data_IF_025332637016
#
_entry.id   IF_025332637016
#
_cell.length_a   1.000
_cell.length_b   1.000
_cell.length_c   1.000
_cell.angle_alpha   90.00
_cell.angle_beta   90.00
_cell.angle_gamma   90.00
#
_symmetry.space_group_name_H-M   'P 1'
#
loop_
_entity.id
_entity.type
_entity.pdbx_description
1 polymer ?
#
# COMPACT_ATOMS: atom_id res chain seq x y z
N UNK A 1 75.20 2.20 -15.23
CA UNK A 1 73.48 2.01 -15.14
C UNK A 1 72.91 1.17 -15.87
N UNK A 2 72.68 0.30 -15.39
CA UNK A 2 72.99 -1.23 -16.15
C UNK A 2 71.13 -1.28 -16.21
N UNK A 3 70.95 -2.20 -17.85
CA UNK A 3 69.74 -2.48 -18.55
C UNK A 3 68.72 -2.75 -17.33
N UNK A 4 68.76 -4.07 -16.84
CA UNK A 4 68.35 -4.88 -15.65
C UNK A 4 67.30 -3.45 -15.03
N UNK A 5 68.01 -2.63 -14.34
CA UNK A 5 67.19 -1.50 -13.48
C UNK A 5 66.09 -0.60 -14.23
N UNK A 6 66.48 -0.65 -15.70
CA UNK A 6 65.53 0.29 -16.25
C UNK A 6 64.56 -0.74 -16.39
N UNK A 7 64.81 -1.95 -16.87
CA UNK A 7 63.35 -3.23 -17.41
C UNK A 7 62.67 -3.48 -15.89
N UNK A 8 63.23 -3.60 -14.75
CA UNK A 8 62.43 -3.74 -13.30
C UNK A 8 61.73 -2.65 -13.10
N UNK A 9 61.85 -1.08 -13.49
CA UNK A 9 60.79 0.10 -13.32
C UNK A 9 60.24 0.08 -14.35
N UNK A 10 60.26 -0.04 -15.60
CA UNK A 10 59.13 -0.38 -16.65
C UNK A 10 58.31 -1.57 -16.33
N UNK A 11 58.97 -2.38 -15.31
CA UNK A 11 57.68 -3.59 -14.85
C UNK A 11 57.02 -3.24 -14.20
N UNK A 12 57.29 -2.45 -13.45
CA UNK A 12 56.50 -2.11 -12.13
C UNK A 12 55.11 -0.74 -12.37
N UNK A 13 56.15 -0.35 -13.68
CA UNK A 13 54.93 0.90 -13.92
C UNK A 13 53.67 0.03 -14.68
N UNK A 14 54.26 -0.59 -15.20
CA UNK A 14 53.42 -1.45 -16.24
C UNK A 14 52.26 -2.37 -15.19
N UNK A 15 52.68 -2.64 -14.03
CA UNK A 15 51.58 -3.36 -12.81
C UNK A 15 50.99 -2.62 -12.16
N UNK A 16 51.18 -0.93 -11.83
CA UNK A 16 50.60 -0.23 -11.78
C UNK A 16 49.30 0.24 -12.79
N UNK A 17 49.94 0.50 -13.45
CA UNK A 17 48.81 0.47 -14.74
C UNK A 17 47.57 -0.18 -14.93
N UNK A 18 47.92 -1.86 -14.35
CA UNK A 18 46.90 -2.54 -14.91
C UNK A 18 46.25 -2.67 -13.66
N UNK A 19 46.97 -2.45 -11.92
CA UNK A 19 46.12 -2.51 -10.85
C UNK A 19 44.91 -1.02 -10.69
N UNK A 20 45.35 -0.29 -11.95
CA UNK A 20 44.62 1.17 -11.92
C UNK A 20 43.14 0.50 -12.62
N UNK A 21 43.64 -0.35 -13.93
CA UNK A 21 42.78 -0.31 -14.83
C UNK A 21 41.75 -1.48 -13.97
N UNK A 22 41.93 -2.43 -13.23
CA UNK A 22 41.19 -3.46 -12.62
C UNK A 22 40.70 -2.70 -11.65
N UNK A 23 41.12 -1.38 -10.72
CA UNK A 23 40.45 -1.00 -10.01
C UNK A 23 39.33 -0.15 -10.77
N UNK A 24 39.21 0.26 -11.48
CA UNK A 24 38.06 1.18 -12.85
C UNK A 24 37.00 0.38 -13.03
N UNK A 25 37.38 -0.60 -13.38
CA UNK A 25 36.85 -1.94 -13.45
C UNK A 25 35.96 -2.23 -12.79
N UNK A 26 36.34 -2.71 -11.52
CA UNK A 26 35.36 -3.31 -9.94
C UNK A 26 34.56 -1.43 -9.73
N UNK A 27 35.16 -0.26 -9.89
CA UNK A 27 33.80 0.78 -9.09
C UNK A 27 33.21 0.98 -10.19
N UNK A 28 32.93 0.42 -11.70
CA UNK A 28 31.97 0.35 -12.64
C UNK A 28 31.05 -0.44 -12.26
N UNK A 29 31.48 -1.73 -11.90
CA UNK A 29 30.86 -3.06 -11.75
C UNK A 29 29.90 -2.91 -10.41
N UNK A 30 30.27 -2.52 -9.64
CA UNK A 30 29.90 -1.70 -8.45
C UNK A 30 28.73 -0.48 -8.63
N UNK A 31 29.21 0.04 -9.46
CA UNK A 31 27.96 1.20 -9.80
C UNK A 31 26.95 0.66 -10.76
N UNK A 32 27.02 -0.33 -11.66
CA UNK A 32 26.09 -0.99 -12.24
C UNK A 32 25.59 -1.83 -11.35
N UNK A 33 26.13 -2.67 -10.64
CA UNK A 33 24.95 -3.54 -9.35
C UNK A 33 24.35 -2.54 -8.65
N UNK A 34 24.89 -1.27 -8.08
CA UNK A 34 23.88 -0.26 -7.28
C UNK A 34 22.46 0.39 -8.07
N UNK A 35 23.02 0.51 -9.45
CA UNK A 35 22.15 1.35 -10.37
C UNK A 35 20.92 0.14 -10.77
N UNK A 36 21.05 -1.49 -10.80
CA UNK A 36 20.35 -2.44 -10.99
C UNK A 36 19.33 -2.51 -9.80
N UNK A 37 20.13 -2.57 -8.31
CA UNK A 37 19.16 -2.15 -7.37
C UNK A 37 18.32 -1.49 -7.32
N UNK A 38 18.76 -0.25 -7.40
CA UNK A 38 17.94 1.41 -8.18
C UNK A 38 16.86 0.66 -9.10
N UNK A 39 16.73 0.14 -10.19
CA UNK A 39 16.10 0.10 -10.85
C UNK A 39 14.66 -1.23 -10.68
N UNK A 40 14.99 -2.42 -10.27
CA UNK A 40 14.40 -3.71 -9.90
C UNK A 40 13.49 -2.63 -8.54
N UNK A 41 14.32 -1.93 -7.40
CA UNK A 41 13.17 -1.40 -6.64
C UNK A 41 12.18 -0.10 -6.64
N UNK A 42 12.59 0.12 -7.87
CA UNK A 42 11.61 1.22 -8.46
C UNK A 42 10.41 0.55 -9.50
N UNK A 43 10.89 -0.70 -9.90
CA UNK A 43 10.10 -1.54 -10.86
C UNK A 43 9.10 -1.93 -10.02
N UNK A 44 9.61 -2.61 -8.57
CA UNK A 44 8.50 -3.29 -7.55
C UNK A 44 7.38 -2.17 -6.97
N UNK A 45 7.68 -1.02 -6.28
CA UNK A 45 7.45 -0.15 -5.95
C UNK A 45 6.29 0.61 -6.93
N UNK A 46 6.62 0.77 -8.61
CA UNK A 46 5.59 0.72 -9.68
C UNK A 46 4.13 -0.43 -9.59
N UNK A 47 4.75 -1.48 -9.46
CA UNK A 47 3.80 -2.76 -9.98
C UNK A 47 2.74 -2.72 -8.73
N UNK A 48 3.63 -2.52 -7.51
CA UNK A 48 2.55 -2.52 -6.42
C UNK A 48 1.41 -1.14 -6.29
N UNK A 49 2.05 0.19 -6.42
CA UNK A 49 1.25 0.96 -6.77
C UNK A 49 0.67 0.54 -7.78
N UNK A 50 0.56 0.46 -9.20
CA UNK A 50 -0.64 -0.10 -10.06
C UNK A 50 -1.58 -1.35 -9.61
N UNK A 51 -0.92 -2.20 -8.64
CA UNK A 51 -1.83 -3.16 -8.33
C UNK A 51 -2.95 -2.47 -6.79
N UNK A 52 -2.44 -2.17 -6.52
CA UNK A 52 -2.96 -0.76 -5.17
C UNK A 52 -4.35 -0.12 -6.12
N UNK A 53 -4.00 0.82 -7.02
CA UNK A 53 -4.96 1.67 -8.05
C UNK A 53 -5.91 0.30 -8.26
N UNK A 54 -5.61 -0.30 -8.88
CA UNK A 54 -6.53 -1.26 -9.42
C UNK A 54 -7.79 -1.73 -8.63
N UNK A 55 -6.93 -2.99 -7.42
CA UNK A 55 -7.59 -3.34 -5.82
C UNK A 55 -8.68 -2.21 -5.25
N UNK A 56 -7.97 -0.97 -5.14
CA UNK A 56 -8.74 -0.09 -4.43
C UNK A 56 -9.22 1.43 -5.09
N UNK A 57 -9.21 1.32 -6.50
CA UNK A 57 -9.50 2.70 -7.31
C UNK A 57 -11.17 2.86 -7.18
N UNK A 58 -12.04 1.48 -6.94
CA UNK A 58 -13.40 2.12 -6.39
C UNK A 58 -13.76 2.54 -5.14
N UNK A 59 -12.31 2.60 -4.19
CA UNK A 59 -12.71 3.85 -3.11
C UNK A 59 -11.80 4.21 -3.13
N UNK A 60 -10.70 4.82 -3.87
CA UNK A 60 -10.30 6.19 -4.08
C UNK A 60 -10.93 7.03 -4.85
N UNK A 61 -11.47 8.24 -3.58
CA UNK A 61 -12.30 9.38 -4.00
C UNK A 61 -12.58 10.57 -3.05
N UNK A 62 -12.38 11.40 -3.80
CA UNK A 62 -12.77 12.96 -2.93
C UNK A 62 -13.15 13.26 -2.08
N UNK A 63 -12.57 14.06 -1.25
CA UNK A 63 -13.60 14.83 -0.14
C UNK A 63 -14.79 14.89 -0.16
N UNK A 64 -16.10 13.63 0.51
CA UNK A 64 -17.32 14.37 0.01
C UNK A 64 -17.34 15.40 1.41
N UNK A 65 -18.48 16.70 0.83
CA UNK A 65 -18.64 17.17 1.05
C UNK A 65 -20.04 17.83 0.76
N UNK A 66 -20.87 17.34 1.55
CA UNK A 66 -22.35 18.15 1.53
C UNK A 66 -23.55 17.00 0.77
N UNK A 67 -24.07 17.58 0.13
CA UNK A 67 -24.90 16.69 -0.75
C UNK A 67 -24.19 16.52 -2.63
N UNK A 68 -23.15 17.18 -2.73
CA UNK A 68 -22.09 16.86 -3.89
C UNK A 68 -21.00 15.57 -3.59
N UNK A 69 -21.53 14.55 -3.58
CA UNK A 69 -20.69 13.48 -2.77
C UNK A 69 -21.12 12.56 -3.78
N UNK A 70 -19.58 12.71 -4.74
CA UNK A 70 -19.82 11.60 -5.66
C UNK A 70 -19.28 10.58 -5.67
N UNK A 71 -19.25 9.16 -5.65
CA UNK A 71 -19.24 7.56 -5.55
C UNK A 71 -19.11 6.90 -4.68
N UNK A 72 -20.53 7.21 -3.64
CA UNK A 72 -20.51 6.45 -2.33
C UNK A 72 -20.79 5.16 -3.12
N UNK A 73 -20.12 4.18 -2.13
CA UNK A 73 -20.47 2.43 -2.73
C UNK A 73 -21.51 1.98 -1.21
N UNK A 74 -21.96 1.03 -1.82
CA UNK A 74 -23.29 0.56 -1.34
C UNK A 74 -22.75 -0.70 -0.25
N UNK A 75 -23.82 -0.48 0.45
CA UNK A 75 -23.95 -1.65 1.72
C UNK A 75 -23.31 -3.55 1.46
N UNK A 76 -23.36 -3.60 0.18
CA UNK A 76 -23.48 -4.70 -0.90
C UNK A 76 -21.62 -5.09 -1.07
N UNK A 77 -21.47 -3.88 -1.72
CA UNK A 77 -19.86 -3.73 -1.81
C UNK A 77 -19.22 -3.32 -0.65
N UNK A 78 -19.50 -2.82 0.27
CA UNK A 78 -19.02 -2.96 1.81
C UNK A 78 -18.46 -4.75 1.86
N UNK A 79 -20.05 -5.43 2.19
CA UNK A 79 -20.20 -7.03 2.60
C UNK A 79 -18.85 -7.98 2.03
N UNK A 80 -18.68 -7.20 0.45
CA UNK A 80 -18.19 -8.17 -0.48
C UNK A 80 -17.01 -8.08 -0.01
N UNK A 81 -16.51 -6.40 0.49
CA UNK A 81 -14.78 -6.78 0.67
C UNK A 81 -14.31 -6.65 2.15
N UNK A 82 -15.59 -7.24 2.72
CA UNK A 82 -15.39 -7.68 4.14
C UNK A 82 -15.46 -9.25 4.27
N UNK A 83 -15.89 -9.59 3.43
CA UNK A 83 -15.39 -10.82 2.91
C UNK A 83 -14.53 -11.69 2.11
N UNK A 84 -14.12 -10.93 1.73
CA UNK A 84 -12.92 -10.75 0.68
C UNK A 84 -11.61 -11.00 1.65
N UNK A 85 -12.12 -10.08 2.60
CA UNK A 85 -10.33 -9.88 3.61
C UNK A 85 -10.90 -10.56 5.01
N UNK A 86 -12.09 -11.33 5.17
CA UNK A 86 -12.05 -12.11 6.58
C UNK A 86 -11.14 -12.36 7.31
N UNK A 87 -9.82 -12.66 6.67
CA UNK A 87 -9.09 -12.94 7.37
C UNK A 87 -8.35 -11.79 8.60
N UNK A 88 -8.47 -10.55 7.96
CA UNK A 88 -7.99 -9.22 8.51
C UNK A 88 -6.67 -8.52 8.35
N UNK A 89 -6.25 -9.68 6.61
CA UNK A 89 -4.93 -8.58 6.14
C UNK A 89 -5.30 -7.03 5.33
N UNK A 90 -6.32 -6.59 5.22
CA UNK A 90 -6.69 -5.07 5.59
C UNK A 90 -7.74 -5.01 6.50
N UNK A 91 -7.36 -3.51 6.74
CA UNK A 91 -7.96 -3.05 7.96
C UNK A 91 -8.91 -2.55 7.87
N UNK A 92 -10.75 -2.56 7.59
CA UNK A 92 -11.91 -2.31 7.48
C UNK A 92 -12.36 -1.77 8.86
N UNK A 93 -12.87 -0.57 8.87
CA UNK A 93 -13.91 0.46 9.49
C UNK A 93 -15.06 1.37 8.97
N UNK A 94 -16.23 0.81 9.58
CA UNK A 94 -17.12 1.12 9.50
C UNK A 94 -18.34 2.41 10.43
N UNK A 95 -18.06 3.47 10.52
CA UNK A 95 -18.21 4.37 11.81
C UNK A 95 -19.81 3.35 12.20
N UNK A 96 -20.87 3.02 11.25
CA UNK A 96 -22.15 2.95 11.68
C UNK A 96 -22.38 2.02 10.32
N UNK A 97 -23.02 1.10 11.46
CA UNK A 97 -23.91 0.10 10.30
C UNK A 97 -25.39 0.14 9.87
N UNK A 98 -25.97 1.44 10.73
CA UNK A 98 -26.94 1.67 10.45
C UNK A 98 -27.37 2.94 10.95
N UNK A 99 -28.48 3.65 10.56
CA UNK A 99 -28.91 5.22 11.44
C UNK A 99 -28.43 5.62 12.48
N UNK A 100 -28.99 4.76 13.91
CA UNK A 100 -28.75 4.68 14.87
C UNK A 100 -27.35 3.43 14.98
N UNK A 101 -26.84 2.75 14.40
CA UNK A 101 -25.98 1.52 14.29
C UNK A 101 -25.24 1.85 15.15
N UNK A 102 -24.22 0.63 14.98
CA UNK A 102 -22.80 0.48 15.79
C UNK A 102 -21.83 0.46 14.81
N UNK A 103 -20.60 0.65 15.10
CA UNK A 103 -19.44 0.85 14.69
C UNK A 103 -18.88 -0.13 14.60
N UNK A 104 -17.94 -1.32 12.87
CA UNK A 104 -17.99 -2.08 13.00
C UNK A 104 -16.58 -1.83 12.57
N UNK A 105 -15.24 -2.95 12.68
CA UNK A 105 -14.04 -2.91 12.61
C UNK A 105 -13.14 -4.55 12.47
N UNK A 106 -12.86 -4.57 11.27
CA UNK A 106 -12.22 -5.67 10.67
C UNK A 106 -10.53 -5.56 10.99
N UNK A 107 -9.83 -6.41 11.59
CA UNK A 107 -8.44 -6.25 11.31
C UNK A 107 -8.60 -7.93 11.79
N UNK A 108 -6.78 -7.86 12.36
CA UNK A 108 -6.41 -9.60 12.26
C UNK A 108 -6.89 -9.94 13.69
N UNK A 109 -7.17 -9.07 14.77
CA UNK A 109 -7.81 -9.48 16.03
C UNK A 109 -8.76 -9.46 16.02
N UNK A 110 -9.69 -9.07 15.43
CA UNK A 110 -11.37 -9.53 15.13
C UNK A 110 -11.41 -9.92 14.59
N UNK A 111 -10.88 -10.21 13.28
CA UNK A 111 -11.54 -11.50 12.32
C UNK A 111 -11.23 -13.13 13.11
N UNK A 112 -10.00 -13.29 13.86
CA UNK A 112 -10.17 -14.37 15.03
C UNK A 112 -11.10 -14.27 15.74
N UNK A 113 -11.55 -13.18 16.56
CA UNK A 113 -12.16 -13.18 18.15
C UNK A 113 -13.41 -13.21 17.73
N UNK A 114 -14.38 -12.32 16.74
CA UNK A 114 -15.22 -12.19 16.33
C UNK A 114 -15.77 -12.57 14.77
N UNK A 115 -14.86 -14.05 14.25
CA UNK A 115 -15.18 -14.17 13.01
C UNK A 115 -16.51 -15.09 12.53
N UNK A 116 -17.76 -15.41 13.34
CA UNK A 116 -18.76 -15.72 13.05
C UNK A 116 -19.76 -13.82 12.75
N UNK A 117 -19.01 -13.13 13.12
CA UNK A 117 -19.64 -11.53 12.66
C UNK A 117 -19.09 -11.38 11.46
N UNK A 118 -18.34 -11.90 10.32
CA UNK A 118 -17.75 -11.87 9.19
C UNK A 118 -18.70 -13.09 8.52
N UNK A 119 -19.17 -13.66 8.59
CA UNK A 119 -19.93 -14.30 7.75
C UNK A 119 -20.89 -13.45 6.94
N UNK A 120 -21.44 -13.88 5.86
CA UNK A 120 -22.64 -13.77 5.07
C UNK A 120 -23.79 -13.18 5.57
N UNK A 121 -23.98 -14.32 6.60
CA UNK A 121 -25.45 -14.11 7.13
C UNK A 121 -25.58 -13.34 7.97
N UNK A 122 -24.59 -12.70 8.83
CA UNK A 122 -24.18 -11.74 9.85
C UNK A 122 -24.14 -10.59 9.55
N UNK A 123 -23.46 -10.52 8.21
CA UNK A 123 -23.18 -9.15 7.65
C UNK A 123 -24.68 -8.71 6.67
N UNK A 124 -25.19 -9.41 6.39
CA UNK A 124 -26.55 -9.23 5.40
C UNK A 124 -27.35 -8.57 6.61
N UNK A 125 -27.43 -9.19 7.66
CA UNK A 125 -28.18 -8.94 8.71
C UNK A 125 -28.37 -7.81 9.35
N UNK A 126 -26.73 -6.83 9.57
CA UNK A 126 -26.15 -6.11 10.51
C UNK A 126 -25.86 -4.93 9.34
N UNK A 127 -25.43 -4.95 8.21
CA UNK A 127 -25.37 -3.95 7.31
C UNK A 127 -26.83 -3.98 6.28
N UNK A 128 -27.26 -2.66 5.73
CA UNK A 128 -28.32 -2.65 4.60
C UNK A 128 -27.51 -2.81 3.36
N UNK A 129 -28.16 -3.20 2.99
CA UNK A 129 -27.75 -3.42 0.77
C UNK A 129 -27.63 -2.18 0.38
N UNK A 130 -28.56 -1.20 0.43
CA UNK A 130 -28.78 -0.15 -0.06
C UNK A 130 -28.41 1.30 1.03
N UNK A 131 -28.04 0.94 2.19
CA UNK A 131 -27.14 1.98 2.53
C UNK A 131 -25.58 2.41 2.12
N UNK A 132 -25.66 3.60 2.00
CA UNK A 132 -24.49 4.05 1.08
C UNK A 132 -23.51 5.16 2.33
N UNK A 133 -22.18 4.70 1.74
CA UNK A 133 -20.88 5.35 2.50
C UNK A 133 -20.29 6.20 1.80
N UNK A 134 -19.19 6.95 2.60
CA UNK A 134 -18.47 7.65 1.75
C UNK A 134 -17.09 6.69 1.79
N UNK A 135 -15.97 5.83 0.85
CA UNK A 135 -15.11 5.29 1.01
C UNK A 135 -13.67 6.25 1.60
N UNK A 136 -12.98 6.17 2.26
CA UNK A 136 -11.41 6.58 2.60
C UNK A 136 -10.83 5.80 2.85
N UNK A 137 -9.66 6.03 2.06
CA UNK A 137 -8.33 5.10 1.69
C UNK A 137 -7.90 5.28 2.72
N UNK A 138 -7.00 4.43 4.18
CA UNK A 138 -6.18 4.44 4.73
C UNK A 138 -4.66 4.08 4.40
N UNK A 139 -3.73 4.87 4.25
CA UNK A 139 -2.26 4.46 4.46
C UNK A 139 -1.69 4.27 5.51
N UNK A 140 -0.32 3.84 5.39
CA UNK A 140 0.79 3.35 6.27
C UNK A 140 0.72 4.36 7.17
N UNK A 141 0.65 4.34 8.98
CA UNK A 141 0.56 4.56 9.77
C UNK A 141 -0.86 5.53 10.04
N UNK A 142 -1.44 5.11 9.49
CA UNK A 142 -2.86 5.89 9.68
C UNK A 142 -3.53 5.08 10.42
N UNK A 143 -4.30 5.42 11.20
CA UNK A 143 -5.69 5.12 12.06
C UNK A 143 -7.31 5.08 11.44
N UNK A 144 -7.71 4.31 11.14
CA UNK A 144 -8.71 3.66 10.18
C UNK A 144 -10.02 4.28 11.29
N UNK A 145 -10.06 4.27 12.40
CA UNK A 145 -11.21 4.78 13.34
C UNK A 145 -11.15 6.56 13.05
N UNK A 146 -9.79 7.31 13.06
CA UNK A 146 -9.35 8.40 13.09
C UNK A 146 -9.33 9.19 11.86
N UNK A 147 -11.04 10.17 11.97
CA UNK A 147 -10.82 10.94 10.59
C UNK A 147 -9.84 11.88 9.96
N UNK A 148 -8.37 12.32 10.96
CA UNK A 148 -7.74 12.77 10.80
C UNK A 148 -6.71 12.35 9.60
N UNK A 149 -7.15 11.08 9.48
CA UNK A 149 -6.50 10.34 8.31
C UNK A 149 -7.10 10.36 6.73
N UNK A 150 -8.41 10.87 7.14
CA UNK A 150 -9.07 9.91 6.02
C UNK A 150 -9.04 11.42 4.57
N UNK A 151 -8.08 12.57 4.71
CA UNK A 151 -8.00 13.20 3.72
C UNK A 151 -6.74 13.12 3.37
N UNK A 152 -5.49 12.38 3.47
CA UNK A 152 -3.99 12.52 3.37
C UNK A 152 -3.68 12.27 1.71
N UNK A 153 -3.66 12.88 1.05
CA UNK A 153 -2.54 12.77 0.15
C UNK A 153 -1.50 11.95 0.21
N UNK A 154 -1.78 10.72 0.22
CA UNK A 154 -0.75 9.40 0.72
C UNK A 154 0.42 9.32 -0.12
N UNK A 155 1.59 8.99 -0.07
CA UNK A 155 2.73 8.62 -0.86
C UNK A 155 2.34 7.14 -0.01
N UNK A 156 2.07 5.47 0.11
CA UNK A 156 2.55 5.08 1.04
C UNK A 156 1.80 3.84 0.44
N UNK A 157 1.39 2.46 1.01
CA UNK A 157 0.75 1.59 0.61
C UNK A 157 -0.77 1.27 1.47
N UNK A 158 -1.65 0.91 1.21
CA UNK A 158 -2.73 1.23 1.36
C UNK A 158 -2.61 0.01 2.40
N UNK A 159 -3.08 0.16 3.89
CA UNK A 159 -3.07 -0.57 4.96
C UNK A 159 -4.66 -0.70 5.74
N UNK A 160 -5.60 0.06 5.18
CA UNK A 160 -7.03 -0.01 5.53
C UNK A 160 -8.40 0.82 4.98
N UNK A 161 -9.41 0.82 4.92
CA UNK A 161 -10.27 1.72 4.18
C UNK A 161 -11.49 1.86 5.51
N UNK A 162 -11.57 2.84 5.54
CA UNK A 162 -12.60 3.63 6.35
C UNK A 162 -14.13 3.79 5.63
N UNK A 163 -15.34 3.53 6.15
CA UNK A 163 -16.52 3.45 5.42
C UNK A 163 -17.47 4.29 6.66
N UNK A 164 -17.87 5.85 5.82
CA UNK A 164 -18.30 6.74 6.37
C UNK A 164 -20.14 6.52 6.08
N UNK A 165 -20.77 6.19 6.58
CA UNK A 165 -21.87 6.26 6.52
C UNK A 165 -22.72 7.88 6.10
N UNK A 166 -23.17 7.92 4.77
CA UNK A 166 -24.36 9.34 4.63
C UNK A 166 -25.93 9.07 4.45
N UNK A 167 -26.66 7.84 4.17
CA UNK A 167 -27.80 7.54 4.22
C UNK A 167 -28.17 6.13 3.83
N UNK A 168 -29.76 5.96 4.55
CA UNK A 168 -30.40 4.87 4.21
C UNK A 168 -31.07 5.19 2.68
N UNK A 169 -30.91 4.56 1.54
CA UNK A 169 -31.80 4.59 0.92
C UNK A 169 -33.38 4.37 1.27
N UNK A 170 -34.33 4.57 1.65
CA UNK A 170 -35.25 4.41 1.84
C UNK A 170 -36.41 4.55 0.88
#
# INVERSE_FOLDING_TARGET
MDNENVQDIFGIAIQFILIGLFLTFCIFAFHIRSSFAVTRNEQIDSTRKIREARQFSKFKQNECTGHLCDGHVYGDDIIELLREHAAGDLEIYINKVSETGISLRLNSETSVREANLFTTSSLNTLLNTQSEFHPYLIYDGGDVTNSIYYNKNSTGQVTGVAFVWISDNK
#
